data_IF_320442917788
#
_entry.id   IF_320442917788
#
_cell.length_a   1.000
_cell.length_b   1.000
_cell.length_c   1.000
_cell.angle_alpha   90.00
_cell.angle_beta   90.00
_cell.angle_gamma   90.00
#
_symmetry.space_group_name_H-M   'P 1'
#
loop_
_entity.id
_entity.type
_entity.pdbx_description
1 polymer ?
#
# COMPACT_ATOMS: atom_id res chain seq x y z
N UNK A 1 16.52 7.73 -15.23
CA UNK A 1 15.96 6.63 -13.74
C UNK A 1 16.30 5.34 -14.52
N UNK A 2 17.44 4.58 -13.27
CA UNK A 2 18.31 3.22 -14.08
C UNK A 2 17.30 2.35 -13.37
N UNK A 3 17.64 1.32 -14.68
CA UNK A 3 16.93 0.36 -14.27
C UNK A 3 16.51 -0.96 -12.79
N UNK A 4 17.88 -0.69 -12.18
CA UNK A 4 18.14 -0.81 -10.69
C UNK A 4 17.12 0.13 -9.84
N UNK A 5 16.46 1.22 -10.18
CA UNK A 5 15.89 2.33 -9.68
C UNK A 5 14.52 1.42 -9.73
N UNK A 6 14.04 1.84 -10.58
CA UNK A 6 12.60 1.11 -11.08
C UNK A 6 12.49 -0.25 -10.30
N UNK A 7 13.88 -1.20 -10.34
CA UNK A 7 13.15 -2.61 -9.75
C UNK A 7 13.41 -2.69 -8.47
N UNK A 8 13.96 -1.35 -7.35
CA UNK A 8 13.83 -1.27 -6.01
C UNK A 8 12.81 -0.59 -5.73
N UNK A 9 11.96 0.45 -6.81
CA UNK A 9 10.77 1.28 -6.89
C UNK A 9 9.67 -0.01 -7.02
N UNK A 10 9.48 -0.84 -7.77
CA UNK A 10 8.87 -2.37 -8.09
C UNK A 10 8.53 -2.94 -6.93
N UNK A 11 9.65 -3.90 -6.53
CA UNK A 11 9.87 -4.31 -4.99
C UNK A 11 9.27 -3.38 -3.43
N UNK A 12 9.44 -2.04 -3.48
CA UNK A 12 8.46 -1.40 -2.76
C UNK A 12 7.10 -1.06 -2.69
N UNK A 13 6.34 -1.67 -1.83
CA UNK A 13 5.08 -1.71 -1.65
C UNK A 13 4.57 -0.26 -1.63
N UNK A 14 5.53 0.80 -1.59
CA UNK A 14 4.85 2.05 -1.14
C UNK A 14 4.98 2.97 -2.71
N UNK A 15 4.81 1.75 -3.56
CA UNK A 15 5.59 2.60 -4.55
C UNK A 15 4.01 2.73 -6.26
N UNK A 16 3.88 3.63 -6.73
CA UNK A 16 2.81 3.71 -7.62
C UNK A 16 3.00 2.68 -9.03
N UNK A 17 3.88 2.76 -9.24
CA UNK A 17 4.82 2.14 -10.86
C UNK A 17 4.38 0.43 -10.75
N UNK A 18 4.53 -0.04 -9.11
CA UNK A 18 4.12 -1.55 -8.99
C UNK A 18 2.63 -1.87 -9.50
N UNK A 19 1.66 -0.80 -9.00
CA UNK A 19 -0.07 -0.84 -9.18
C UNK A 19 -0.28 -0.47 -10.37
N UNK A 20 0.18 0.64 -11.41
CA UNK A 20 -0.09 0.59 -12.38
C UNK A 20 0.62 -0.31 -13.75
N UNK A 21 1.11 -1.06 -13.49
CA UNK A 21 2.10 -2.01 -14.59
C UNK A 21 1.08 -3.28 -14.21
N UNK A 22 1.08 -3.62 -13.26
CA UNK A 22 -0.10 -4.82 -12.87
C UNK A 22 -1.03 -4.73 -12.71
N UNK A 23 -2.03 -3.72 -12.04
CA UNK A 23 -3.19 -3.63 -12.02
C UNK A 23 -3.62 -3.30 -13.15
N UNK A 24 -3.67 -2.24 -14.06
CA UNK A 24 -4.08 -2.03 -15.45
C UNK A 24 -3.02 -2.70 -16.54
N UNK A 25 -2.41 -3.35 -16.69
CA UNK A 25 -1.20 -3.82 -17.58
C UNK A 25 -1.61 -4.95 -17.85
N UNK A 26 -1.37 -5.90 -16.41
CA UNK A 26 -1.36 -7.04 -16.46
C UNK A 26 -3.13 -8.10 -15.91
N UNK A 27 -3.15 -7.38 -14.71
CA UNK A 27 -4.34 -7.96 -13.87
C UNK A 27 -5.77 -7.62 -14.40
N UNK A 28 -6.05 -6.23 -14.85
CA UNK A 28 -6.90 -6.30 -15.79
C UNK A 28 -7.71 -6.92 -17.23
N UNK A 29 -6.56 -6.89 -18.08
CA UNK A 29 -6.79 -7.59 -19.54
C UNK A 29 -6.57 -9.15 -19.13
N UNK A 30 -6.38 -9.90 -18.34
CA UNK A 30 -6.22 -11.15 -17.89
C UNK A 30 -7.36 -11.36 -17.39
N UNK A 31 -7.90 -10.69 -16.35
CA UNK A 31 -9.21 -11.25 -16.00
C UNK A 31 -10.73 -10.66 -17.05
N UNK A 32 -10.51 -9.72 -17.67
CA UNK A 32 -11.44 -9.40 -18.88
C UNK A 32 -11.32 -10.78 -19.65
N UNK A 33 -10.05 -11.16 -19.73
CA UNK A 33 -9.96 -12.09 -20.88
C UNK A 33 -10.67 -13.71 -20.37
N UNK A 34 -10.06 -13.69 -19.44
CA UNK A 34 -10.57 -15.25 -18.51
C UNK A 34 -12.41 -15.05 -18.28
N UNK A 35 -12.68 -13.69 -17.87
CA UNK A 35 -14.32 -13.48 -17.82
C UNK A 35 -14.96 -14.24 -19.11
N UNK A 36 -14.34 -13.25 -20.27
CA UNK A 36 -14.67 -13.83 -21.90
C UNK A 36 -14.50 -15.15 -21.96
N UNK A 37 -13.78 -15.65 -22.08
CA UNK A 37 -13.75 -17.01 -22.63
C UNK A 37 -14.48 -18.15 -21.47
N UNK A 38 -14.62 -17.92 -20.19
CA UNK A 38 -15.55 -18.94 -19.38
C UNK A 38 -16.97 -18.51 -19.50
N UNK A 39 -17.10 -17.17 -19.84
CA UNK A 39 -18.83 -17.09 -20.18
C UNK A 39 -19.16 -17.56 -21.88
N UNK A 40 -18.08 -17.36 -22.95
CA UNK A 40 -18.61 -17.75 -24.00
C UNK A 40 -18.96 -19.20 -23.93
N UNK A 41 -18.25 -20.26 -22.94
CA UNK A 41 -18.68 -21.40 -22.77
C UNK A 41 -19.95 -21.57 -23.20
N UNK A 42 -20.62 -20.54 -22.24
CA UNK A 42 -21.93 -20.73 -22.27
C UNK A 42 -23.10 -19.62 -22.92
N UNK A 43 -22.74 -18.85 -23.57
CA UNK A 43 -22.98 -17.73 -25.06
C UNK A 43 -22.33 -17.06 -25.28
N UNK A 44 -21.98 -16.61 -26.80
CA UNK A 44 -21.55 -15.11 -26.88
C UNK A 44 -22.32 -13.94 -26.43
N UNK A 45 -23.92 -14.28 -26.00
CA UNK A 45 -24.14 -12.68 -25.71
C UNK A 45 -23.98 -12.54 -23.73
N UNK A 46 -23.09 -13.47 -23.22
CA UNK A 46 -23.26 -13.59 -22.07
C UNK A 46 -21.59 -13.21 -21.43
N UNK A 47 -20.76 -13.65 -22.87
CA UNK A 47 -19.73 -13.16 -22.97
C UNK A 47 -18.92 -11.63 -23.20
N UNK A 48 -20.06 -11.04 -23.85
CA UNK A 48 -20.09 -9.35 -24.05
C UNK A 48 -20.33 -8.81 -22.84
N UNK A 49 -21.25 -9.08 -22.41
CA UNK A 49 -21.91 -8.56 -21.06
C UNK A 49 -20.59 -8.86 -20.14
N UNK A 50 -20.28 -9.94 -19.66
CA UNK A 50 -19.59 -10.27 -18.60
C UNK A 50 -17.94 -9.30 -19.30
N UNK A 51 -17.89 -9.37 -20.54
CA UNK A 51 -16.53 -8.30 -20.66
C UNK A 51 -16.48 -7.28 -20.58
N UNK A 52 -17.70 -6.80 -20.65
CA UNK A 52 -18.15 -4.77 -20.70
C UNK A 52 -18.16 -4.76 -18.80
N UNK A 53 -18.61 -5.76 -18.35
CA UNK A 53 -19.44 -5.31 -16.90
C UNK A 53 -17.15 -5.76 -16.54
N UNK A 54 -16.47 -6.31 -16.63
CA UNK A 54 -15.33 -6.50 -16.19
C UNK A 54 -14.48 -4.96 -16.91
N UNK A 55 -14.55 -5.24 -17.87
CA UNK A 55 -14.18 -3.92 -18.08
C UNK A 55 -14.19 -2.53 -17.50
N UNK A 56 -15.61 -2.21 -16.92
CA UNK A 56 -15.92 -1.24 -16.51
C UNK A 56 -15.24 -1.26 -14.99
N UNK A 57 -15.54 -2.71 -14.38
CA UNK A 57 -15.69 -2.92 -13.10
C UNK A 57 -14.31 -2.82 -12.64
N UNK A 58 -12.82 -3.30 -13.60
CA UNK A 58 -11.39 -3.45 -13.07
C UNK A 58 -10.97 -2.14 -13.69
N UNK A 59 -10.87 -1.51 -14.71
CA UNK A 59 -10.38 0.02 -15.12
C UNK A 59 -10.96 1.05 -14.14
N UNK A 60 -12.35 1.08 -13.61
CA UNK A 60 -12.63 2.17 -12.79
C UNK A 60 -12.23 2.57 -11.83
N UNK A 61 -12.07 0.96 -10.86
CA UNK A 61 -11.50 1.10 -9.83
C UNK A 61 -10.05 1.21 -10.11
N UNK A 62 -9.46 0.92 -10.66
CA UNK A 62 -8.15 1.06 -10.90
C UNK A 62 -8.40 2.86 -10.74
N UNK A 63 -8.79 3.50 -11.85
CA UNK A 63 -8.76 4.84 -11.94
C UNK A 63 -9.03 5.75 -10.65
N UNK A 64 -9.85 5.17 -9.92
CA UNK A 64 -10.19 5.93 -8.56
C UNK A 64 -9.05 5.42 -8.04
N UNK A 65 -8.34 4.59 -7.72
CA UNK A 65 -7.31 3.79 -6.70
C UNK A 65 -6.41 4.43 -7.03
N UNK A 66 -5.67 4.97 -8.43
CA UNK A 66 -4.53 5.36 -8.84
C UNK A 66 -4.17 6.68 -8.98
N UNK A 67 -5.72 7.60 -9.09
CA UNK A 67 -5.96 8.76 -9.80
C UNK A 67 -6.93 9.50 -8.48
N UNK A 68 -8.05 9.12 -7.64
CA UNK A 68 -9.04 9.45 -7.41
C UNK A 68 -8.34 9.60 -5.79
N UNK A 69 -8.22 8.66 -5.21
CA UNK A 69 -7.40 8.49 -3.77
C UNK A 69 -6.27 9.67 -3.86
N UNK A 70 -5.44 9.80 -4.33
CA UNK A 70 -4.58 11.14 -4.88
C UNK A 70 -5.11 12.15 -4.63
N UNK A 71 -5.71 12.22 -5.80
CA UNK A 71 -6.39 13.95 -5.68
C UNK A 71 -6.94 14.35 -4.23
N UNK A 72 -7.99 13.31 -3.77
CA UNK A 72 -8.69 13.67 -2.62
C UNK A 72 -7.73 13.43 -1.61
N UNK A 73 -6.75 13.26 -1.34
CA UNK A 73 -5.35 13.27 -0.16
C UNK A 73 -5.10 14.69 -0.88
N UNK A 74 -4.32 14.91 -1.70
CA UNK A 74 -4.02 16.24 -2.22
C UNK A 74 -5.14 17.19 -2.15
N UNK A 75 -6.29 17.03 -2.03
CA UNK A 75 -7.24 18.60 -2.07
C UNK A 75 -7.92 18.59 -0.44
N UNK A 76 -7.41 17.46 0.46
CA UNK A 76 -7.66 17.22 1.68
C UNK A 76 -6.41 17.51 2.95
N UNK A 77 -5.34 17.22 2.04
CA UNK A 77 -4.22 18.27 2.62
C UNK A 77 -4.16 19.74 2.38
N UNK A 78 -4.51 20.66 0.92
CA UNK A 78 -4.79 21.88 0.97
C UNK A 78 -5.64 22.62 2.13
N UNK A 79 -6.95 21.46 2.17
CA UNK A 79 -7.31 22.17 3.64
C UNK A 79 -6.97 22.25 4.79
N UNK A 80 -6.24 21.12 5.11
CA UNK A 80 -5.79 21.49 6.16
C UNK A 80 -4.54 22.23 6.49
N UNK A 81 -4.28 22.40 5.24
CA UNK A 81 -2.78 23.57 5.35
C UNK A 81 -3.49 24.77 5.32
N UNK A 82 -4.59 24.98 4.80
CA UNK A 82 -4.77 26.08 4.60
C UNK A 82 -5.85 26.84 6.22
N UNK A 83 -5.72 25.66 6.64
CA UNK A 83 -6.50 25.82 8.20
C UNK A 83 -5.27 26.21 9.49
N UNK A 84 -4.01 25.94 8.82
CA UNK A 84 -3.01 26.42 9.20
C UNK A 84 -1.87 25.21 10.01
N UNK A 85 -2.44 23.63 9.70
CA UNK A 85 -1.82 22.93 10.50
C UNK A 85 -0.94 22.00 9.02
N UNK A 86 0.05 21.20 9.24
CA UNK A 86 0.85 20.45 8.43
C UNK A 86 0.40 19.25 8.94
N UNK A 87 -0.54 18.89 7.72
CA UNK A 87 -1.09 16.96 7.58
C UNK A 87 -0.19 15.71 7.61
N UNK A 88 1.47 16.85 7.70
CA UNK A 88 2.47 15.25 7.38
C UNK A 88 2.92 15.06 8.99
N UNK A 89 1.87 16.05 10.25
CA UNK A 89 2.58 15.57 11.23
C UNK A 89 1.92 14.23 11.82
N UNK A 90 2.80 13.36 12.22
CA UNK A 90 2.43 12.02 12.50
C UNK A 90 1.65 12.18 14.26
N UNK A 91 0.46 11.57 14.03
CA UNK A 91 -0.06 11.51 15.49
C UNK A 91 0.21 10.49 16.19
N UNK A 92 0.93 9.04 15.26
CA UNK A 92 1.54 8.15 16.29
C UNK A 92 2.70 9.04 17.46
N UNK A 93 3.00 9.65 17.29
CA UNK A 93 4.00 10.62 18.71
C UNK A 93 3.33 11.43 19.67
N UNK A 94 1.77 11.54 19.51
CA UNK A 94 0.89 11.15 21.25
C UNK A 94 1.05 10.26 21.89
N UNK A 95 1.05 8.80 21.12
CA UNK A 95 0.78 7.00 21.75
C UNK A 95 2.24 7.06 21.86
N UNK A 96 3.53 7.10 21.81
CA UNK A 96 4.33 7.01 22.32
C UNK A 96 4.49 7.75 23.73
N UNK A 97 4.30 8.61 23.96
CA UNK A 97 4.34 9.68 24.91
C UNK A 97 3.39 9.04 26.02
N UNK A 98 2.66 8.32 26.47
CA UNK A 98 1.73 7.75 26.79
C UNK A 98 1.99 6.21 27.77
N UNK A 99 2.94 5.57 26.34
CA UNK A 99 4.00 4.96 27.09
C UNK A 99 4.46 4.86 28.43
N UNK A 100 4.54 4.92 29.77
CA UNK A 100 4.61 5.03 30.83
C UNK A 100 6.06 4.97 31.55
N UNK A 101 7.23 4.59 30.80
CA UNK A 101 8.24 4.08 30.93
C UNK A 101 9.19 5.18 30.21
N UNK A 102 8.94 6.43 31.21
CA UNK A 102 9.23 7.38 30.85
C UNK A 102 11.59 7.67 30.79
N UNK A 103 11.64 6.79 31.10
CA UNK A 103 13.25 6.61 31.00
C UNK A 103 13.76 6.32 29.41
N UNK A 104 12.51 5.52 29.19
CA UNK A 104 13.35 4.97 27.49
C UNK A 104 12.05 5.14 26.06
N UNK A 105 12.26 6.88 26.51
CA UNK A 105 11.04 7.39 25.61
C UNK A 105 12.31 8.55 24.63
N UNK A 106 12.12 8.23 23.49
CA UNK A 106 12.97 8.68 22.57
C UNK A 106 12.72 9.51 20.84
N UNK A 107 11.24 9.26 21.16
CA UNK A 107 10.46 10.24 20.28
C UNK A 107 9.25 10.71 20.96
N UNK A 108 8.64 11.68 20.22
CA UNK A 108 7.11 12.13 20.73
C UNK A 108 6.96 13.64 20.34
N UNK A 109 5.71 13.84 21.18
CA UNK A 109 5.43 15.47 20.68
C UNK A 109 6.15 16.35 21.52
N UNK A 110 5.83 16.50 22.82
CA UNK A 110 6.81 16.74 23.95
C UNK A 110 7.82 16.60 23.85
N UNK A 111 8.47 15.15 23.62
CA UNK A 111 9.64 14.40 23.45
C UNK A 111 11.01 15.52 22.47
N UNK A 112 9.72 15.30 21.15
CA UNK A 112 10.66 16.33 20.39
C UNK A 112 10.81 17.48 19.72
N UNK A 113 9.62 18.82 20.91
CA UNK A 113 9.78 19.73 20.97
C UNK A 113 10.57 20.02 22.10
N UNK A 114 10.88 19.43 23.39
CA UNK A 114 11.70 19.80 23.88
C UNK A 114 13.15 19.37 23.29
N UNK A 115 13.65 18.66 22.55
CA UNK A 115 14.81 18.34 22.14
C UNK A 115 15.07 19.12 21.21
N UNK A 116 14.46 19.68 20.08
CA UNK A 116 14.67 20.49 18.75
C UNK A 116 14.56 21.98 19.23
N UNK A 117 13.78 22.28 20.16
CA UNK A 117 13.53 24.11 20.69
C UNK A 117 14.46 24.84 20.53
N UNK A 118 15.99 24.52 20.65
CA UNK A 118 17.04 24.84 20.78
C UNK A 118 17.93 25.61 19.60
N UNK A 119 17.51 24.56 18.44
CA UNK A 119 18.11 24.56 17.04
C UNK A 119 17.24 25.57 16.22
N UNK A 120 18.56 26.97 15.82
CA UNK A 120 18.04 27.86 15.32
C UNK A 120 17.50 27.82 13.96
N UNK A 121 17.98 27.10 13.09
CA UNK A 121 17.63 26.19 12.15
C UNK A 121 15.96 26.68 11.24
N UNK A 122 15.70 27.26 10.47
CA UNK A 122 14.20 27.73 9.77
C UNK A 122 13.62 26.67 9.71
N UNK A 123 14.15 25.52 9.01
CA UNK A 123 12.79 24.71 8.88
C UNK A 123 12.95 23.83 10.03
N UNK A 124 13.65 23.68 10.93
CA UNK A 124 13.61 23.27 12.30
C UNK A 124 12.45 23.82 13.32
N UNK A 125 12.54 25.35 13.58
CA UNK A 125 11.86 26.26 14.10
C UNK A 125 10.21 25.92 13.66
N UNK A 126 10.06 26.00 11.92
CA UNK A 126 8.78 25.62 11.16
C UNK A 126 8.49 24.11 11.56
N UNK A 127 8.86 23.20 12.13
CA UNK A 127 8.45 21.86 12.41
C UNK A 127 8.13 21.97 13.87
N UNK A 128 8.80 22.37 14.57
CA UNK A 128 8.64 23.17 16.15
C UNK A 128 7.24 23.96 16.29
N UNK A 129 7.18 24.27 15.46
CA UNK A 129 5.86 25.66 15.48
C UNK A 129 4.90 24.87 15.28
N UNK A 130 4.90 23.90 14.02
CA UNK A 130 3.49 22.92 13.75
C UNK A 130 3.89 21.64 15.03
N UNK A 131 4.69 21.41 15.51
CA UNK A 131 4.36 20.09 16.70
C UNK A 131 3.80 20.97 18.03
N UNK A 132 4.13 22.03 18.53
CA UNK A 132 3.29 22.95 19.08
C UNK A 132 2.24 23.27 18.77
N UNK A 133 1.91 23.66 17.72
CA UNK A 133 0.32 23.93 17.43
C UNK A 133 -0.63 23.04 17.44
N UNK A 134 0.06 21.52 16.79
CA UNK A 134 -0.46 20.23 17.38
C UNK A 134 -0.70 19.41 18.33
N UNK A 135 0.34 19.99 19.05
CA UNK A 135 -0.20 19.60 20.85
C UNK A 135 -1.40 20.75 21.42
N UNK A 136 -0.95 22.05 21.10
CA UNK A 136 -2.39 22.60 21.59
C UNK A 136 -3.61 22.49 20.97
N UNK A 137 -3.88 21.72 20.04
CA UNK A 137 -5.12 21.34 19.53
C UNK A 137 -5.07 20.31 18.52
N UNK A 138 -4.60 18.79 19.96
CA UNK A 138 -4.74 17.68 19.07
C UNK A 138 -6.13 17.39 19.21
N UNK A 139 -7.61 17.52 19.48
CA UNK A 139 -8.55 16.53 19.35
C UNK A 139 -9.18 17.66 17.64
N UNK A 140 -8.91 18.59 17.09
CA UNK A 140 -9.03 19.41 16.10
C UNK A 140 -8.29 18.36 15.38
N UNK A 141 -6.79 18.42 15.30
CA UNK A 141 -6.11 17.94 14.16
C UNK A 141 -6.49 16.73 13.73
N UNK A 142 -5.91 15.65 15.21
CA UNK A 142 -7.09 14.58 14.81
C UNK A 142 -8.60 14.19 13.81
N UNK A 143 -9.22 15.32 14.46
CA UNK A 143 -10.84 15.53 13.52
C UNK A 143 -10.44 15.84 12.27
N UNK A 144 -9.94 16.18 11.53
CA UNK A 144 -9.13 17.09 10.20
C UNK A 144 -8.54 15.64 9.47
N UNK A 145 -7.79 14.74 10.25
CA UNK A 145 -6.66 13.78 9.43
C UNK A 145 -7.60 12.70 9.31
N UNK A 146 -8.67 12.51 10.57
CA UNK A 146 -9.71 11.53 10.36
C UNK A 146 -10.54 11.77 9.25
N UNK A 147 -11.44 12.58 8.81
CA UNK A 147 -12.29 13.36 7.39
C UNK A 147 -10.75 13.36 6.49
N UNK A 148 -9.83 13.23 6.72
CA UNK A 148 -8.92 13.42 5.38
C UNK A 148 -8.41 11.72 5.28
N UNK A 149 -8.92 11.31 5.89
CA UNK A 149 -8.99 9.40 5.79
C UNK A 149 -10.30 9.12 5.14
N UNK A 150 -11.29 9.37 6.30
CA UNK A 150 -12.90 9.51 5.43
C UNK A 150 -13.02 9.48 4.12
N UNK A 151 -12.43 10.80 3.40
CA UNK A 151 -12.28 11.50 2.55
C UNK A 151 -11.59 10.87 1.40
N UNK A 152 -10.27 10.23 1.38
CA UNK A 152 -9.46 9.51 0.69
C UNK A 152 -9.49 8.39 0.84
N UNK A 153 -10.23 7.33 1.92
CA UNK A 153 -9.96 6.05 1.62
C UNK A 153 -11.56 5.61 2.21
N UNK A 154 -12.42 6.09 2.45
CA UNK A 154 -13.62 5.23 2.87
C UNK A 154 -14.48 5.66 1.73
N UNK A 155 -14.74 6.82 1.17
CA UNK A 155 -15.78 7.64 -0.24
C UNK A 155 -14.82 6.52 -1.03
N UNK A 156 -14.10 6.61 -1.21
CA UNK A 156 -13.62 5.67 -2.56
C UNK A 156 -13.89 4.49 -2.77
N UNK A 157 -13.58 3.78 -1.10
CA UNK A 157 -13.98 2.53 -1.10
C UNK A 157 -15.84 2.11 -1.35
N UNK A 158 -16.70 3.24 -0.39
CA UNK A 158 -18.05 2.89 -1.43
C UNK A 158 -18.31 3.33 -2.33
N UNK A 159 -17.82 4.17 -3.49
CA UNK A 159 -18.15 4.45 -4.66
C UNK A 159 -17.48 2.75 -5.88
N UNK A 160 -16.19 2.37 -4.80
CA UNK A 160 -15.91 1.28 -5.90
C UNK A 160 -16.95 0.37 -5.10
N UNK A 161 -17.60 -0.27 -4.10
CA UNK A 161 -18.24 -1.13 -3.42
C UNK A 161 -19.50 -1.36 -3.46
N UNK A 162 -19.98 -0.11 -3.67
CA UNK A 162 -21.37 -0.12 -3.45
C UNK A 162 -22.38 0.31 -4.44
N UNK A 163 -21.87 1.35 -5.37
CA UNK A 163 -21.89 2.30 -5.86
C UNK A 163 -22.04 2.11 -7.48
N UNK A 164 -20.51 1.63 -7.91
CA UNK A 164 -19.82 1.17 -9.02
C UNK A 164 -20.96 -0.08 -9.53
N UNK A 165 -20.65 -0.87 -8.89
CA UNK A 165 -21.29 -2.03 -9.48
C UNK A 165 -22.59 -1.53 -9.32
N UNK A 166 -23.56 -1.37 -8.95
CA UNK A 166 -24.71 -1.42 -9.08
C UNK A 166 -24.99 0.16 -10.08
N UNK A 167 -24.27 0.77 -10.69
CA UNK A 167 -24.46 1.48 -11.77
C UNK A 167 -23.91 0.64 -12.96
N UNK A 168 -23.06 -0.14 -12.83
CA UNK A 168 -22.86 -1.46 -14.34
C UNK A 168 -23.77 -2.19 -14.36
N UNK A 169 -24.13 -3.22 -12.86
CA UNK A 169 -25.30 -3.70 -13.33
C UNK A 169 -26.13 -3.18 -14.07
N UNK A 170 -26.83 -1.93 -13.54
CA UNK A 170 -27.67 -1.02 -14.37
C UNK A 170 -27.86 -0.67 -16.09
N UNK A 171 -26.52 -0.41 -15.79
CA UNK A 171 -26.21 -0.13 -17.74
C UNK A 171 -26.43 -1.71 -18.41
N UNK A 172 -26.26 -2.83 -17.60
CA UNK A 172 -26.18 -4.09 -18.23
C UNK A 172 -27.69 -4.15 -18.40
N UNK A 173 -28.64 -4.32 -17.66
CA UNK A 173 -29.99 -4.20 -17.60
C UNK A 173 -30.50 -3.16 -18.69
N UNK A 174 -30.11 -1.97 -18.82
CA UNK A 174 -30.70 -0.93 -19.50
C UNK A 174 -30.38 -1.01 -21.50
N UNK A 175 -29.15 -2.09 -21.67
CA UNK A 175 -28.73 -2.45 -22.79
C UNK A 175 -29.70 -3.71 -23.13
N UNK A 176 -29.43 -4.94 -22.41
CA UNK A 176 -30.41 -5.80 -22.33
C UNK A 176 -31.86 -5.42 -23.10
N UNK A 177 -32.52 -4.61 -21.82
CA UNK A 177 -34.01 -4.24 -22.03
C UNK A 177 -34.04 -3.58 -23.90
N UNK A 178 -33.09 -2.24 -23.81
CA UNK A 178 -32.93 -1.76 -25.19
C UNK A 178 -33.03 -3.10 -26.76
N UNK A 179 -32.28 -4.17 -26.81
CA UNK A 179 -31.99 -5.07 -27.21
C UNK A 179 -33.40 -5.81 -27.40
N UNK A 180 -33.79 -5.99 -26.29
CA UNK A 180 -35.70 -6.78 -26.17
C UNK A 180 -36.31 -5.77 -26.74
N UNK A 181 -36.37 -4.39 -26.77
CA UNK A 181 -37.60 -3.45 -26.93
C UNK A 181 -37.37 -3.43 -28.32
N UNK A 182 -36.33 -3.41 -28.84
CA UNK A 182 -36.31 -3.33 -30.78
C UNK A 182 -36.75 -4.58 -31.27
N UNK A 183 -38.07 -5.15 -30.08
CA UNK A 183 -39.08 -5.76 -30.92
C UNK A 183 -40.11 -5.68 -30.12
N UNK A 184 -40.41 -4.52 -29.11
CA UNK A 184 -41.71 -3.99 -29.03
C UNK A 184 -41.25 -2.71 -27.97
N UNK A 185 -41.97 -1.43 -28.13
CA UNK A 185 -42.07 -0.42 -27.18
C UNK A 185 -42.94 -0.01 -26.05
N UNK A 186 -43.47 0.70 -25.17
CA UNK A 186 -42.49 1.27 -24.09
C UNK A 186 -43.42 0.88 -22.72
N UNK A 187 -42.23 0.95 -21.67
CA UNK A 187 -42.08 1.83 -20.79
C UNK A 187 -40.77 1.52 -19.25
N UNK A 188 -40.37 2.34 -19.23
CA UNK A 188 -39.76 2.53 -17.03
C UNK A 188 -39.70 3.31 -16.68
N UNK A 189 -40.05 3.36 -15.32
CA UNK A 189 -39.75 4.36 -14.51
C UNK A 189 -37.85 4.37 -13.87
N UNK A 190 -37.70 5.27 -13.16
CA UNK A 190 -36.32 5.40 -12.51
C UNK A 190 -36.34 5.16 -10.87
N UNK A 191 -35.91 4.23 -10.34
CA UNK A 191 -35.41 4.43 -8.73
C UNK A 191 -34.45 5.62 -8.16
N UNK A 192 -35.18 6.08 -7.46
CA UNK A 192 -34.66 7.06 -6.54
C UNK A 192 -33.11 6.52 -5.74
N UNK A 193 -32.49 7.29 -6.04
CA UNK A 193 -30.86 7.28 -5.08
C UNK A 193 -31.36 8.08 -3.50
N UNK A 194 -31.40 7.20 -2.38
CA UNK A 194 -31.20 7.50 -0.98
C UNK A 194 -30.11 7.77 -0.96
N UNK A 195 -29.68 9.27 -0.79
CA UNK A 195 -28.70 9.42 0.25
C UNK A 195 -28.94 10.04 1.48
N UNK A 196 -29.19 9.46 2.55
CA UNK A 196 -29.02 9.71 3.84
C UNK A 196 -28.50 8.60 4.47
N UNK A 197 -27.48 9.19 5.62
CA UNK A 197 -27.47 9.72 6.78
C UNK A 197 -25.86 10.30 7.04
N UNK A 198 -25.60 11.62 7.78
CA UNK A 198 -24.63 11.63 8.75
C UNK A 198 -23.98 10.65 9.50
N UNK A 199 -22.88 10.19 8.76
CA UNK A 199 -21.84 9.30 10.11
C UNK A 199 -21.55 9.98 10.82
N UNK A 200 -21.86 10.26 11.98
CA UNK A 200 -21.48 11.01 12.96
C UNK A 200 -20.90 9.61 13.59
N UNK A 201 -19.43 9.48 14.19
CA UNK A 201 -18.59 8.88 14.83
C UNK A 201 -18.18 9.14 15.94
N UNK A 202 -19.07 8.98 17.08
CA UNK A 202 -18.70 9.37 18.32
C UNK A 202 -17.75 8.19 19.29
N UNK A 203 -16.54 8.57 19.73
CA UNK A 203 -15.62 7.90 20.68
C UNK A 203 -14.68 7.57 20.28
N UNK A 204 -13.09 6.83 20.59
CA UNK A 204 -12.04 6.39 20.49
C UNK A 204 -11.31 6.30 19.49
N UNK A 205 -12.98 6.06 18.09
CA UNK A 205 -12.22 5.43 17.21
C UNK A 205 -11.77 6.57 16.14
N UNK A 206 -12.05 7.92 15.99
CA UNK A 206 -11.09 9.06 15.59
C UNK A 206 -9.71 9.17 15.60
N UNK A 207 -8.74 8.85 17.15
CA UNK A 207 -8.09 8.46 17.33
C UNK A 207 -6.94 7.23 16.57
N UNK A 208 -8.01 6.23 16.78
CA UNK A 208 -7.85 4.91 16.17
C UNK A 208 -7.23 4.55 14.24
N UNK A 209 -8.51 5.33 14.20
CA UNK A 209 -8.43 5.17 12.05
C UNK A 209 -7.05 6.36 11.93
N UNK A 210 -6.84 7.63 12.75
CA UNK A 210 -5.80 8.39 12.46
C UNK A 210 -4.36 7.92 12.76
N UNK A 211 -4.46 6.99 13.01
CA UNK A 211 -3.02 6.42 13.44
C UNK A 211 -2.69 4.93 12.97
N UNK A 212 -3.45 4.47 12.09
CA UNK A 212 -3.21 3.14 11.64
C UNK A 212 -2.06 3.40 10.23
N UNK A 213 -1.45 2.44 10.05
CA UNK A 213 -0.30 2.22 9.06
C UNK A 213 -1.10 2.03 7.99
N UNK A 214 -0.25 2.52 7.03
CA UNK A 214 -0.77 2.48 5.63
C UNK A 214 -1.36 0.76 5.14
N UNK A 215 -0.45 -0.69 5.63
CA UNK A 215 -1.19 -1.26 5.37
C UNK A 215 -2.09 -1.87 6.15
N UNK A 216 -2.52 -0.93 7.19
CA UNK A 216 -3.74 -1.52 8.05
C UNK A 216 -5.00 -0.73 7.17
N UNK A 217 -4.66 0.69 6.84
CA UNK A 217 -5.49 1.13 6.08
C UNK A 217 -5.96 0.65 4.69
N UNK A 218 -5.09 -0.03 3.82
CA UNK A 218 -5.47 -0.65 2.68
C UNK A 218 -6.21 -1.87 2.88
N UNK A 219 -5.80 -2.62 4.24
CA UNK A 219 -6.71 -3.70 4.46
C UNK A 219 -8.09 -3.28 5.13
N UNK A 220 -8.45 -1.92 5.63
CA UNK A 220 -9.53 -1.26 6.08
C UNK A 220 -10.38 -1.18 4.69
N UNK A 221 -10.02 -0.64 3.91
CA UNK A 221 -10.14 -0.31 2.13
C UNK A 221 -10.75 -1.47 1.55
N UNK A 222 -9.97 -2.08 1.38
CA UNK A 222 -10.29 -3.59 0.81
C UNK A 222 -11.05 -4.80 1.78
N UNK A 223 -11.38 -4.69 2.89
CA UNK A 223 -12.18 -5.16 3.83
C UNK A 223 -13.45 -4.69 3.68
N UNK A 224 -13.93 -3.50 3.28
CA UNK A 224 -15.08 -2.77 3.15
C UNK A 224 -15.66 -2.62 1.30
N UNK A 225 -14.79 -2.78 0.50
CA UNK A 225 -14.41 -2.84 -0.74
C UNK A 225 -15.38 -4.82 -1.11
N UNK A 226 -15.16 -5.32 -0.25
CA UNK A 226 -15.56 -6.89 -0.03
C UNK A 226 -17.21 -7.01 0.61
N UNK A 227 -17.57 -6.21 1.47
CA UNK A 227 -18.79 -5.72 1.87
C UNK A 227 -19.27 -5.52 1.31
N UNK A 228 -18.62 -4.34 1.16
CA UNK A 228 -19.82 -3.65 -0.60
C UNK A 228 -20.06 -4.83 -1.69
N UNK A 229 -18.86 -5.34 -2.90
CA UNK A 229 -18.95 -5.95 -3.47
C UNK A 229 -20.27 -7.24 -3.32
N UNK A 230 -20.15 -7.80 -2.11
CA UNK A 230 -20.81 -8.89 -1.69
C UNK A 230 -22.42 -8.66 -1.04
N UNK A 231 -22.57 -7.07 -0.48
CA UNK A 231 -23.58 -6.94 -0.51
C UNK A 231 -24.45 -6.14 -1.82
N UNK A 232 -23.69 -6.21 -2.73
CA UNK A 232 -24.50 -5.41 -3.97
C UNK A 232 -24.67 -6.62 -4.60
N UNK A 233 -24.30 -7.66 -4.63
CA UNK A 233 -24.91 -9.03 -5.41
C UNK A 233 -25.92 -9.12 -5.91
N UNK A 234 -26.01 -9.39 -7.25
CA UNK A 234 -27.58 -9.36 -8.11
C UNK A 234 -28.44 -11.13 -7.11
N UNK A 235 -27.25 -11.94 -6.58
CA UNK A 235 -28.23 -12.97 -5.82
C UNK A 235 -27.19 -13.78 -5.30
N UNK A 236 -27.03 -14.91 -4.46
CA UNK A 236 -26.69 -15.23 -3.35
C UNK A 236 -25.24 -16.17 -3.90
N UNK A 237 -25.36 -16.53 -5.07
CA UNK A 237 -24.10 -17.48 -5.56
C UNK A 237 -23.41 -15.90 -6.13
N UNK A 238 -23.74 -14.81 -6.80
CA UNK A 238 -22.76 -13.64 -6.73
C UNK A 238 -22.10 -13.45 -5.98
N UNK A 239 -22.45 -13.41 -4.62
CA UNK A 239 -22.35 -13.06 -3.13
C UNK A 239 -21.52 -13.98 -2.90
N UNK A 240 -21.68 -15.68 -2.96
CA UNK A 240 -20.38 -16.61 -2.47
C UNK A 240 -19.27 -16.42 -3.82
N UNK A 241 -19.45 -16.18 -4.52
CA UNK A 241 -18.08 -15.66 -5.84
C UNK A 241 -17.65 -14.61 -5.73
N UNK A 242 -17.97 -13.88 -5.19
CA UNK A 242 -17.61 -12.25 -5.10
C UNK A 242 -16.80 -12.34 -3.81
N UNK A 243 -17.28 -12.89 -2.88
CA UNK A 243 -16.65 -13.18 -1.49
C UNK A 243 -14.92 -14.41 -1.82
N UNK A 244 -15.53 -15.78 -2.46
CA UNK A 244 -14.30 -16.13 -2.44
C UNK A 244 -13.07 -15.33 -3.37
N UNK A 245 -13.19 -14.65 -4.44
CA UNK A 245 -12.41 -13.37 -5.14
C UNK A 245 -11.92 -12.88 -4.42
N UNK A 246 -12.43 -12.23 -3.14
CA UNK A 246 -11.83 -10.84 -2.95
C UNK A 246 -11.24 -11.45 -1.36
N UNK A 247 -11.42 -11.99 -0.76
CA UNK A 247 -11.07 -13.19 0.24
C UNK A 247 -9.43 -13.34 -0.62
N UNK A 248 -9.30 -14.16 -1.42
CA UNK A 248 -8.82 -14.61 -2.41
C UNK A 248 -7.74 -13.45 -2.50
N UNK A 249 -8.02 -12.32 -3.09
CA UNK A 249 -7.24 -11.37 -3.33
C UNK A 249 -6.29 -10.67 -2.40
N UNK A 250 -7.47 -10.37 -1.50
CA UNK A 250 -6.55 -10.27 0.21
C UNK A 250 -5.41 -10.55 0.20
N UNK A 251 -5.53 -12.05 0.28
CA UNK A 251 -4.29 -12.76 0.85
C UNK A 251 -3.14 -12.95 -0.44
N UNK A 252 -3.85 -13.01 -1.61
CA UNK A 252 -2.65 -12.90 -2.20
C UNK A 252 -1.77 -11.24 -2.32
N UNK A 253 -2.59 -10.27 -1.91
CA UNK A 253 -1.82 -9.00 -1.78
C UNK A 253 -1.01 -8.71 -0.71
N UNK A 254 -1.67 -8.99 0.32
CA UNK A 254 -0.93 -8.84 1.58
C UNK A 254 -0.35 -9.46 2.23
N UNK A 255 -0.52 -10.82 2.15
CA UNK A 255 0.22 -11.94 2.92
C UNK A 255 0.84 -12.80 1.95
N UNK A 256 0.71 -13.35 0.63
CA UNK A 256 1.60 -13.82 -0.03
C UNK A 256 2.71 -13.34 -0.51
N UNK A 257 2.68 -12.28 -0.95
CA UNK A 257 4.46 -11.62 -1.31
C UNK A 257 4.81 -11.35 -0.38
N UNK A 258 4.86 -11.20 0.86
CA UNK A 258 5.89 -11.60 2.26
C UNK A 258 6.05 -13.06 2.04
N UNK A 259 5.33 -13.65 2.04
CA UNK A 259 6.12 -14.96 2.16
C UNK A 259 6.32 -15.44 0.51
N UNK A 260 6.43 -15.07 0.18
CA UNK A 260 7.18 -15.59 -1.84
C UNK A 260 8.60 -14.66 -1.63
N UNK A 261 8.99 -13.51 -1.34
CA UNK A 261 10.12 -13.09 -1.04
C UNK A 261 10.53 -13.63 0.14
N UNK A 262 10.05 -13.97 1.19
CA UNK A 262 11.17 -14.58 1.89
C UNK A 262 11.53 -15.85 1.72
N UNK A 263 10.71 -16.55 0.92
CA UNK A 263 10.57 -17.99 0.54
C UNK A 263 11.89 -17.94 -0.74
N UNK A 264 12.15 -16.90 -1.79
CA UNK A 264 13.14 -16.70 -2.43
C UNK A 264 14.12 -15.92 -2.01
N UNK A 265 14.13 -15.51 -0.92
CA UNK A 265 15.60 -15.07 -0.45
C UNK A 265 15.87 -15.70 0.06
N UNK A 266 15.68 -17.05 1.42
CA UNK A 266 15.87 -17.56 1.76
C UNK A 266 16.51 -18.90 0.87
N UNK A 267 15.81 -19.15 -0.46
CA UNK A 267 16.03 -20.15 -1.30
C UNK A 267 17.76 -19.88 -1.93
N UNK A 268 17.52 -18.24 -2.73
CA UNK A 268 19.21 -17.58 -2.96
C UNK A 268 20.03 -17.62 -1.63
N UNK A 269 19.62 -17.02 -0.39
CA UNK A 269 20.42 -17.02 0.55
C UNK A 269 21.44 -18.61 1.25
N UNK A 270 20.60 -19.63 0.82
CA UNK A 270 21.21 -20.76 0.88
C UNK A 270 22.28 -21.50 -0.38
N UNK A 271 21.53 -21.10 -1.82
CA UNK A 271 22.05 -21.72 -3.06
C UNK A 271 23.38 -21.03 -3.46
N UNK A 272 23.10 -19.61 -2.74
CA UNK A 272 24.43 -18.88 -3.55
C UNK A 272 25.30 -18.47 -2.36
N UNK A 273 25.11 -18.51 -1.12
CA UNK A 273 26.28 -18.09 0.04
C UNK A 273 26.16 -16.62 0.41
N UNK A 274 25.00 -16.19 -0.74
CA UNK A 274 24.91 -14.65 -0.82
C UNK A 274 23.88 -14.42 -0.03
N UNK A 275 23.80 -12.92 1.23
CA UNK A 275 22.73 -11.94 1.88
C UNK A 275 22.47 -11.08 0.73
N UNK A 276 21.20 -11.66 0.61
CA UNK A 276 20.39 -10.60 -1.19
C UNK A 276 19.59 -9.71 0.33
N UNK A 277 19.42 -9.54 1.42
CA UNK A 277 18.05 -8.98 2.06
C UNK A 277 18.77 -7.63 1.99
N UNK A 278 19.54 -6.65 1.64
CA UNK A 278 19.19 -5.13 1.28
C UNK A 278 18.50 -5.37 0.11
N UNK A 279 18.18 -3.92 -0.33
CA UNK A 279 17.22 -3.43 -1.38
C UNK A 279 18.64 -3.18 -2.56
N UNK A 280 17.90 -3.63 -3.23
CA UNK A 280 19.14 -3.18 -4.91
C UNK A 280 19.77 -1.87 -4.82
N UNK A 281 19.72 -0.46 -4.23
CA UNK A 281 19.79 0.52 -4.54
C UNK A 281 20.84 0.62 -3.76
N UNK A 282 20.57 -0.09 -2.21
CA UNK A 282 21.83 -0.03 -1.34
C UNK A 282 23.06 -0.83 -2.27
N UNK A 283 22.99 -1.94 -2.62
CA UNK A 283 23.12 -2.76 -2.88
C UNK A 283 24.34 -2.63 -4.24
N UNK A 284 23.85 -1.54 -4.69
CA UNK A 284 24.73 -0.72 -6.05
C UNK A 284 25.50 0.68 -5.73
N UNK A 285 25.19 1.39 -4.52
CA UNK A 285 26.10 1.89 -3.75
C UNK A 285 27.63 2.28 -3.87
N UNK A 286 28.15 3.04 -4.69
CA UNK A 286 29.61 2.26 -4.68
C UNK A 286 30.12 3.06 -3.57
N UNK A 287 29.61 4.33 -2.53
CA UNK A 287 30.36 4.36 -1.53
C UNK A 287 30.34 3.59 -0.21
N UNK A 288 29.33 3.22 -0.30
CA UNK A 288 28.46 1.91 0.69
C UNK A 288 29.65 0.92 0.09
N UNK A 289 30.38 0.48 -1.05
CA UNK A 289 30.79 -0.81 -1.10
C UNK A 289 32.43 -0.21 -0.88
N UNK A 290 32.59 0.89 -0.83
CA UNK A 290 34.23 1.33 -0.55
C UNK A 290 34.34 1.54 0.67
N UNK A 291 33.06 1.84 1.83
CA UNK A 291 33.52 1.87 3.10
C UNK A 291 33.10 0.67 3.45
N UNK A 292 33.12 -0.68 3.02
CA UNK A 292 33.40 -1.81 3.42
C UNK A 292 34.52 -2.15 3.41
N UNK A 293 35.17 -1.92 1.87
CA UNK A 293 36.66 -1.95 1.63
C UNK A 293 37.80 -1.26 2.59
N UNK A 294 37.31 -0.42 3.00
CA UNK A 294 38.29 0.80 4.06
C UNK A 294 38.11 0.10 5.17
N UNK A 295 37.17 -0.51 5.57
CA UNK A 295 36.53 -0.73 7.23
C UNK A 295 36.09 0.39 7.77
N UNK A 296 35.87 1.49 6.71
CA UNK A 296 35.41 2.99 7.67
C UNK A 296 33.99 2.84 7.48
N UNK A 297 33.02 1.89 7.27
CA UNK A 297 31.48 2.18 7.55
C UNK A 297 31.15 2.08 8.84
N UNK A 298 30.45 3.15 9.44
CA UNK A 298 30.17 3.78 10.79
C UNK A 298 28.46 3.21 11.02
N UNK A 299 28.44 2.50 11.80
CA UNK A 299 27.32 1.56 12.80
C UNK A 299 26.66 2.56 13.81
N UNK A 300 25.38 2.32 13.99
CA UNK A 300 24.91 2.51 15.49
C UNK A 300 25.58 1.25 16.44
N UNK A 301 25.78 1.54 17.44
CA UNK A 301 26.48 0.66 18.85
C UNK A 301 25.79 -0.49 18.61
N UNK A 302 23.82 -0.53 18.75
CA UNK A 302 23.49 -1.69 19.10
C UNK A 302 22.26 -1.35 18.09
N UNK A 303 20.91 -2.54 18.31
CA UNK A 303 19.61 -2.24 17.97
C UNK A 303 18.69 -1.61 19.07
N UNK A 304 19.25 -0.95 20.14
CA UNK A 304 18.51 -0.32 21.09
C UNK A 304 18.16 0.86 20.90
N UNK A 305 17.13 1.10 20.95
CA UNK A 305 15.97 2.49 20.73
C UNK A 305 16.72 3.49 20.93
N UNK A 306 18.05 3.61 21.82
CA UNK A 306 18.89 5.18 22.52
C UNK A 306 19.67 5.21 21.18
N UNK A 307 20.65 3.98 21.25
CA UNK A 307 21.83 3.53 20.18
C UNK A 307 21.29 4.49 18.84
N UNK A 308 20.22 3.51 18.35
CA UNK A 308 19.68 4.28 17.38
C UNK A 308 19.80 5.52 16.83
N UNK A 309 18.61 6.20 17.53
CA UNK A 309 18.02 7.52 17.91
C UNK A 309 19.29 8.66 18.53
N UNK A 310 20.44 8.52 19.06
CA UNK A 310 21.52 8.66 19.14
C UNK A 310 22.76 8.97 18.30
N UNK A 311 22.67 7.64 16.91
CA UNK A 311 23.14 8.32 15.71
C UNK A 311 22.36 8.68 14.91
N UNK A 312 21.27 8.66 14.13
CA UNK A 312 20.73 9.08 13.44
C UNK A 312 20.47 10.54 13.72
N UNK A 313 20.46 11.02 14.78
CA UNK A 313 20.77 11.94 15.45
C UNK A 313 21.48 12.94 15.19
N UNK A 314 22.92 12.33 15.76
CA UNK A 314 23.97 12.82 15.67
C UNK A 314 24.78 12.72 14.28
N UNK A 315 24.44 11.66 13.85
CA UNK A 315 24.95 11.49 12.37
C UNK A 315 24.32 11.41 11.19
N UNK A 316 23.95 12.29 11.06
CA UNK A 316 22.94 12.46 9.85
C UNK A 316 23.46 12.32 8.19
N UNK A 317 24.39 12.59 8.11
CA UNK A 317 25.23 12.85 6.96
C UNK A 317 25.93 11.32 6.74
N UNK A 318 25.93 10.54 7.88
CA UNK A 318 26.81 9.03 7.73
C UNK A 318 25.81 8.58 7.07
N UNK A 319 26.78 7.51 5.83
CA UNK A 319 25.98 7.07 5.22
C UNK A 319 24.86 5.68 5.67
N UNK A 320 25.14 5.37 6.64
CA UNK A 320 24.30 4.60 7.08
C UNK A 320 22.59 5.26 7.19
N UNK A 321 22.80 6.42 7.79
CA UNK A 321 21.63 7.40 8.21
C UNK A 321 21.03 7.77 6.48
N UNK A 322 21.63 8.26 5.71
CA UNK A 322 21.77 8.49 4.15
C UNK A 322 20.95 7.03 3.71
N UNK A 323 21.29 5.92 3.74
CA UNK A 323 20.71 4.67 3.32
C UNK A 323 19.04 4.54 4.06
N UNK A 324 19.42 4.70 5.01
CA UNK A 324 18.01 4.64 6.03
C UNK A 324 16.55 5.36 5.72
N UNK A 325 17.58 6.70 5.36
CA UNK A 325 16.64 7.50 4.34
C UNK A 325 16.09 7.19 2.87
N UNK A 326 17.34 6.69 2.60
CA UNK A 326 16.39 6.36 0.96
C UNK A 326 15.21 4.97 1.18
N UNK A 327 15.65 4.54 2.16
CA UNK A 327 14.71 3.48 2.93
C UNK A 327 13.22 3.92 3.49
N UNK A 328 13.28 5.30 3.40
CA UNK A 328 12.08 5.47 4.58
C UNK A 328 12.16 5.16 5.84
N UNK A 329 13.15 4.51 6.71
CA UNK A 329 12.87 4.88 7.86
C UNK A 329 13.27 6.04 8.65
N UNK A 330 14.04 6.87 8.06
CA UNK A 330 14.13 8.16 8.76
C UNK A 330 14.21 9.00 7.69
N UNK A 331 13.62 10.23 8.02
CA UNK A 331 13.47 11.88 7.76
C UNK A 331 14.12 12.68 8.03
N UNK A 332 14.78 13.29 7.29
CA UNK A 332 15.34 14.62 7.68
C UNK A 332 14.91 15.74 7.27
N UNK A 333 15.11 17.14 7.43
CA UNK A 333 15.34 18.18 7.07
C UNK A 333 16.24 18.82 6.53
N UNK A 334 15.91 20.02 5.64
CA UNK A 334 17.12 20.60 5.19
C UNK A 334 18.12 20.88 5.52
N UNK A 335 18.24 21.33 7.06
CA UNK A 335 19.04 21.36 7.79
C UNK A 335 19.84 20.45 8.48
N UNK A 336 19.51 19.20 7.69
CA UNK A 336 20.20 17.13 8.09
C UNK A 336 19.88 17.18 9.68
N UNK A 337 18.84 17.99 10.05
CA UNK A 337 18.05 17.50 11.27
C UNK A 337 17.21 16.95 11.72
N UNK A 338 17.08 15.47 12.22
CA UNK A 338 15.68 14.31 11.99
C UNK A 338 14.40 15.43 11.98
N UNK A 339 13.68 15.28 10.87
CA UNK A 339 12.44 15.71 11.07
C UNK A 339 11.43 15.48 12.21
N UNK A 340 11.34 16.08 13.11
CA UNK A 340 10.17 15.66 14.65
C UNK A 340 9.31 15.37 14.10
N UNK A 341 8.76 15.91 13.26
CA UNK A 341 7.08 15.61 13.03
C UNK A 341 6.82 14.21 12.48
N UNK A 342 7.79 13.34 11.78
CA UNK A 342 7.49 12.66 11.29
C UNK A 342 8.05 11.34 12.89
N UNK A 343 7.01 10.29 12.25
CA UNK A 343 7.87 8.64 12.99
C UNK A 343 8.39 7.92 12.60
N UNK A 344 9.38 7.38 13.30
CA UNK A 344 10.69 6.84 13.06
C UNK A 344 10.25 5.25 13.97
N UNK A 345 10.05 4.11 12.99
CA UNK A 345 10.01 2.77 13.46
C UNK A 345 11.07 2.20 13.91
N UNK A 346 11.42 2.15 15.28
CA UNK A 346 12.67 1.00 15.73
C UNK A 346 12.55 0.04 15.67
N UNK A 347 11.62 -0.67 15.48
CA UNK A 347 11.86 -2.45 14.74
C UNK A 347 12.37 -2.37 13.61
N UNK A 348 11.56 -1.33 12.93
CA UNK A 348 12.13 -1.03 11.11
C UNK A 348 13.30 -0.98 11.10
N UNK A 349 13.79 -0.28 11.94
CA UNK A 349 15.13 0.80 11.99
C UNK A 349 16.42 -0.41 12.36
N UNK A 350 15.89 -0.87 13.45
CA UNK A 350 16.71 -2.29 14.25
C UNK A 350 16.77 -3.44 13.16
N UNK A 351 16.01 -3.67 12.27
CA UNK A 351 15.70 -4.78 11.42
C UNK A 351 16.88 -4.53 10.24
N UNK A 352 17.10 -3.01 9.68
CA UNK A 352 17.63 -2.83 8.68
C UNK A 352 19.39 -2.58 9.36
N UNK A 353 19.70 -2.21 10.19
CA UNK A 353 20.59 -2.10 10.76
C UNK A 353 21.40 -3.68 10.98
N UNK A 354 20.84 -4.58 11.41
CA UNK A 354 20.94 -5.60 11.34
C UNK A 354 21.24 -6.53 9.89
N UNK A 355 20.67 -6.47 8.99
CA UNK A 355 20.74 -6.43 7.55
C UNK A 355 21.97 -5.99 6.99
N UNK A 356 22.21 -5.09 7.32
CA UNK A 356 23.41 -4.07 6.97
C UNK A 356 24.65 -4.37 7.96
N UNK A 357 24.46 -4.98 9.01
CA UNK A 357 25.65 -5.58 9.43
C UNK A 357 25.86 -6.84 9.03
N UNK A 358 24.83 -7.98 8.82
CA UNK A 358 25.13 -9.26 8.40
C UNK A 358 25.78 -8.96 6.81
N UNK A 359 25.13 -7.89 5.72
CA UNK A 359 26.07 -8.12 4.64
C UNK A 359 27.20 -7.89 4.15
N UNK A 360 27.62 -6.52 5.53
CA UNK A 360 29.00 -5.96 5.63
C UNK A 360 29.90 -7.60 6.54
N UNK A 361 29.61 -8.10 7.10
CA UNK A 361 29.99 -9.09 7.84
C UNK A 361 30.30 -10.50 6.84
N UNK A 362 29.63 -10.89 5.50
CA UNK A 362 29.39 -12.20 4.84
C UNK A 362 30.41 -11.37 3.28
N UNK A 363 30.15 -9.78 3.46
CA UNK A 363 30.69 -9.27 1.98
C UNK A 363 32.61 -9.33 2.48
N UNK A 364 32.55 -9.05 3.79
CA UNK A 364 34.37 -9.27 4.25
C UNK A 364 34.89 -10.63 4.24
N UNK A 365 34.14 -11.38 4.16
CA UNK A 365 34.72 -12.98 4.06
C UNK A 365 34.56 -13.70 2.29
N UNK A 366 34.06 -12.49 2.09
CA UNK A 366 34.28 -13.06 0.24
C UNK A 366 35.44 -12.22 -0.30
N UNK A 367 36.14 -13.10 -1.09
CA UNK A 367 37.48 -12.38 -1.81
C UNK A 367 37.62 -11.23 -2.79
N UNK A 368 36.18 -10.79 -3.04
CA UNK A 368 35.68 -9.64 -3.90
C UNK A 368 34.62 -9.01 -3.31
N UNK A 369 34.42 -8.05 -2.64
CA UNK A 369 33.31 -7.05 -2.28
C UNK A 369 32.73 -6.84 -3.29
N UNK A 370 33.04 -5.95 -4.29
CA UNK A 370 32.40 -5.23 -5.36
C UNK A 370 31.66 -6.77 -6.66
N UNK A 371 32.40 -7.65 -6.77
CA UNK A 371 31.80 -8.67 -7.23
C UNK A 371 30.55 -9.00 -6.24
N UNK A 372 30.68 -9.49 -4.93
CA UNK A 372 30.03 -10.08 -3.99
C UNK A 372 28.61 -8.89 -3.97
N UNK A 373 28.95 -7.67 -3.72
CA UNK A 373 27.74 -6.93 -3.78
C UNK A 373 27.18 -6.98 -5.25
N UNK A 374 27.65 -6.94 -6.61
CA UNK A 374 26.91 -7.28 -7.39
C UNK A 374 26.19 -8.36 -8.06
N UNK A 375 26.93 -9.62 -7.27
CA UNK A 375 25.76 -10.58 -7.28
C UNK A 375 24.72 -10.50 -6.74
N UNK A 376 24.92 -9.95 -5.62
CA UNK A 376 23.58 -10.15 -4.45
C UNK A 376 22.74 -9.19 -4.96
N UNK A 377 22.75 -7.77 -5.75
CA UNK A 377 21.95 -6.56 -6.82
C UNK A 377 20.98 -7.47 -7.43
N UNK A 378 22.18 -8.30 -8.36
CA UNK A 378 21.42 -9.42 -9.81
C UNK A 378 20.28 -10.06 -9.08
N UNK A 379 20.83 -11.12 -7.86
CA UNK A 379 19.84 -12.03 -7.56
C UNK A 379 18.24 -10.73 -6.40
N UNK A 380 19.45 -10.32 -6.00
CA UNK A 380 17.83 -9.13 -5.36
C UNK A 380 16.45 -9.10 -6.28
N UNK A 381 17.47 -8.21 -7.45
CA UNK A 381 16.73 -7.70 -8.65
C UNK A 381 15.89 -8.82 -9.33
N UNK A 382 16.49 -10.16 -9.79
CA UNK A 382 15.79 -11.30 -9.87
C UNK A 382 14.67 -11.95 -8.55
N UNK A 383 14.91 -11.79 -7.75
CA UNK A 383 14.04 -12.25 -6.53
C UNK A 383 12.89 -11.45 -6.78
N UNK A 384 12.95 -10.04 -6.57
CA UNK A 384 12.17 -9.14 -6.74
C UNK A 384 11.17 -9.22 -7.89
N UNK A 385 11.46 -9.07 -9.13
CA UNK A 385 11.22 -9.81 -10.33
C UNK A 385 10.34 -10.93 -10.28
N UNK A 386 10.47 -11.66 -9.51
CA UNK A 386 10.06 -13.18 -9.65
C UNK A 386 8.79 -13.46 -8.62
N UNK A 387 8.72 -12.78 -7.42
CA UNK A 387 8.22 -12.10 -6.67
C UNK A 387 6.86 -11.29 -7.45
N UNK A 388 7.03 -10.36 -8.52
CA UNK A 388 6.09 -9.50 -8.74
C UNK A 388 5.59 -10.28 -10.00
N UNK A 389 6.01 -11.20 -10.67
CA UNK A 389 5.73 -12.08 -11.24
C UNK A 389 5.17 -12.89 -11.19
N UNK A 390 5.53 -14.02 -10.33
CA UNK A 390 4.53 -15.23 -9.35
C UNK A 390 3.29 -14.54 -8.61
N UNK A 391 3.40 -13.47 -8.31
CA UNK A 391 1.97 -12.84 -6.95
C UNK A 391 1.09 -12.21 -8.48
N UNK A 392 1.61 -11.70 -9.62
CA UNK A 392 1.16 -10.90 -10.55
C UNK A 392 0.47 -12.30 -11.49
N UNK A 393 0.62 -13.73 -11.60
CA UNK A 393 0.31 -14.71 -12.46
C UNK A 393 -1.10 -15.54 -11.39
N UNK A 394 -0.54 -15.55 -10.23
CA UNK A 394 -1.36 -16.01 -8.83
C UNK A 394 -2.96 -15.20 -9.24
N UNK A 395 -2.59 -14.14 -8.85
CA UNK A 395 -3.98 -13.02 -8.85
C UNK A 395 -4.89 -12.84 -9.92
N UNK A 396 -3.69 -12.54 -11.10
CA UNK A 396 -4.20 -12.66 -12.73
C UNK A 396 -4.50 -13.38 -13.25
N UNK A 397 -4.12 -14.68 -13.07
CA UNK A 397 -4.40 -16.15 -13.48
C UNK A 397 -5.01 -17.04 -13.11
N UNK A 398 -4.72 -17.60 -12.22
CA UNK A 398 -4.69 -18.95 -11.04
C UNK A 398 -5.84 -18.29 -9.97
N UNK A 399 -6.36 -17.38 -9.69
CA UNK A 399 -7.43 -16.67 -8.81
C UNK A 399 -8.93 -16.77 -9.45
N UNK A 400 -8.65 -16.33 -10.50
CA UNK A 400 -9.63 -15.86 -11.51
C UNK A 400 -10.17 -17.17 -11.92
N UNK A 401 -9.13 -18.08 -12.46
CA UNK A 401 -10.10 -19.34 -13.14
C UNK A 401 -10.27 -20.78 -11.71
N UNK A 402 -10.02 -20.50 -10.65
CA UNK A 402 -10.16 -21.01 -8.97
C UNK A 402 -11.83 -20.22 -9.05
N UNK A 403 -12.15 -19.22 -9.49
CA UNK A 403 -13.20 -18.69 -8.83
C UNK A 403 -14.02 -19.05 -9.79
N UNK A 404 -14.09 -19.33 -11.16
CA UNK A 404 -14.77 -20.00 -11.97
C UNK A 404 -14.88 -21.81 -12.03
N UNK A 405 -14.04 -21.99 -11.44
CA UNK A 405 -14.48 -23.70 -10.89
C UNK A 405 -15.39 -23.63 -9.78
N UNK A 406 -14.72 -22.35 -8.98
CA UNK A 406 -15.80 -22.28 -7.66
C UNK A 406 -17.16 -22.05 -7.92
N UNK A 407 -17.33 -21.08 -9.38
CA UNK A 407 -18.49 -20.55 -9.62
C UNK A 407 -19.50 -22.11 -10.06
N UNK A 408 -18.50 -22.80 -10.58
CA UNK A 408 -19.39 -24.40 -11.38
C UNK A 408 -19.71 -25.02 -10.75
N UNK A 409 -18.93 -25.10 -9.67
CA UNK A 409 -19.09 -26.20 -8.17
C UNK A 409 -20.03 -25.63 -7.56
N UNK A 410 -20.47 -24.50 -7.70
CA UNK A 410 -21.72 -23.97 -6.53
C UNK A 410 -22.79 -23.64 -7.35
N UNK A 411 -22.71 -23.58 -8.77
CA UNK A 411 -24.12 -23.12 -9.61
C UNK A 411 -24.24 -24.28 -10.77
N UNK A 412 -23.22 -25.36 -11.27
CA UNK A 412 -22.90 -26.21 -12.11
C UNK A 412 -23.11 -25.29 -13.83
N UNK A 413 -22.43 -23.72 -13.39
CA UNK A 413 -22.52 -23.04 -15.14
C UNK A 413 -21.02 -22.38 -14.67
N UNK A 414 -20.89 -21.79 -15.76
CA UNK A 414 -19.45 -21.56 -15.97
C UNK A 414 -19.53 -19.75 -15.76
N UNK A 415 -21.15 -19.51 -16.44
CA UNK A 415 -21.34 -17.52 -16.91
C UNK A 415 -21.58 -17.59 -15.28
N UNK A 416 -21.31 -15.98 -14.84
CA UNK A 416 -21.48 -15.04 -14.00
C UNK A 416 -22.64 -15.39 -13.21
N UNK A 417 -22.88 -15.55 -12.22
CA UNK A 417 -24.13 -15.78 -11.58
C UNK A 417 -24.98 -14.82 -11.57
N UNK A 418 -24.62 -13.40 -11.81
CA UNK A 418 -25.53 -12.75 -11.97
C UNK A 418 -26.05 -11.89 -13.51
N UNK A 419 -25.56 -12.87 -14.15
CA UNK A 419 -25.68 -12.67 -15.51
C UNK A 419 -26.65 -13.60 -16.27
N UNK A 420 -26.94 -14.77 -15.51
CA UNK A 420 -28.04 -16.02 -15.62
C UNK A 420 -29.54 -15.02 -15.77
N UNK A 421 -30.25 -15.69 -16.35
CA UNK A 421 -31.54 -15.47 -16.46
C UNK A 421 -32.29 -14.93 -15.32
N UNK A 422 -32.31 -13.96 -15.08
CA UNK A 422 -33.65 -13.62 -13.80
C UNK A 422 -35.08 -13.71 -14.04
#
# INVERSE_FOLDING_TARGET
MTLTNIISAIGNNSSIYPLIVRDCGIEAPSKILIARNENKKESKELANDATREKIIDEYATSAIWLGGIPAVECIADKFISKKGYNPNVNIKLFKEEQNKNAGNIFQGIEYNINKFKNIQEKDVQEAIADLVKVKNNKPLFEGLLTKKFFAATIIPTVIMGFILPKLNFALTAKLRKNKSEQKSSPQPQAPNLLLNKNINFTGNITSTIANLRTVDKMAISDGGLTVGRVSTSRNKDEGYVNAFRMIGSMILNFVTPAYIAKGLDKASNKLFKINVNLDPKILSNKDFISAIKENNFELPKSNSAKDLFEFIDSKPTSLFSQMAQEMKKVSYLESGYRDPRKYVDINDLANFRTEVVKFIETAKISKNIEKFAQKAKWIKCANILANVGISSFLLAGVLPKLQYEFNKLITGSYADPGLRKQ
#
